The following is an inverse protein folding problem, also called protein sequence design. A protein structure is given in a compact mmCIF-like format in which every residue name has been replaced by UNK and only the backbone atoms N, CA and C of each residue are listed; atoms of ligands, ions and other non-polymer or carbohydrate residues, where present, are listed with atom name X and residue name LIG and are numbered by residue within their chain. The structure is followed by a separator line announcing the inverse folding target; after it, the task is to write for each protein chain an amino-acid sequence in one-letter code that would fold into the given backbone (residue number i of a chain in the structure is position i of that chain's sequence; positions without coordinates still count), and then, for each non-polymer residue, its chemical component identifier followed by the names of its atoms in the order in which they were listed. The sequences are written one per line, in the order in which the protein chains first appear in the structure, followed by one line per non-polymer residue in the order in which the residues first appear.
data_IF_342542204280
#
_entry.id   IF_342542204280
#
_cell.length_a   1.000
_cell.length_b   1.000
_cell.length_c   1.000
_cell.angle_alpha   90.00
_cell.angle_beta   90.00
_cell.angle_gamma   90.00
#
_symmetry.space_group_name_H-M   'P 1'
#
loop_
_entity.id
_entity.type
_entity.pdbx_description
1 polymer ?
#
# COMPACT_ATOMS: atom_id res chain seq x y z
N UNK A 1 -9.97 -51.21 -0.06
CA UNK A 1 -9.44 -50.02 0.80
C UNK A 1 -8.45 -49.25 -0.01
N UNK A 2 -8.25 -47.74 -0.17
CA UNK A 2 -7.81 -46.72 -0.64
C UNK A 2 -8.34 -45.96 -2.01
N UNK A 3 -9.77 -45.78 -1.97
CA UNK A 3 -9.86 -44.13 -2.97
C UNK A 3 -10.55 -43.00 -2.57
N UNK A 4 -10.93 -43.21 -0.85
CA UNK A 4 -11.41 -42.11 -0.28
C UNK A 4 -11.28 -40.70 0.59
N UNK A 5 -9.98 -41.04 0.80
CA UNK A 5 -8.77 -40.34 1.37
C UNK A 5 -8.18 -39.42 0.80
N UNK A 6 -8.37 -38.90 -0.69
CA UNK A 6 -7.05 -38.07 -1.32
C UNK A 6 -8.24 -37.03 -1.65
N UNK A 7 -9.48 -36.81 -1.22
CA UNK A 7 -10.23 -35.41 -1.74
C UNK A 7 -10.72 -35.01 -0.30
N UNK A 8 -10.11 -35.23 0.50
CA UNK A 8 -10.14 -34.47 2.02
C UNK A 8 -8.98 -33.71 2.57
N UNK A 9 -8.03 -33.78 1.63
CA UNK A 9 -6.69 -33.62 1.79
C UNK A 9 -6.30 -31.50 0.85
N UNK A 10 -7.46 -31.84 -0.18
CA UNK A 10 -7.35 -31.19 -1.33
C UNK A 10 -8.21 -29.78 -1.20
N UNK A 11 -9.57 -29.98 -0.16
CA UNK A 11 -10.25 -28.84 -0.14
C UNK A 11 -9.68 -28.45 1.78
N UNK A 12 -8.49 -28.91 2.19
CA UNK A 12 -8.14 -28.61 3.51
C UNK A 12 -7.48 -27.18 3.65
N UNK A 13 -6.83 -27.02 2.73
CA UNK A 13 -5.72 -26.63 2.12
C UNK A 13 -5.90 -24.56 1.76
N UNK A 14 -7.69 -24.74 1.34
CA UNK A 14 -8.24 -23.96 0.69
C UNK A 14 -8.74 -22.89 1.61
N UNK A 15 -8.11 -22.89 2.49
CA UNK A 15 -8.46 -21.81 3.57
C UNK A 15 -7.99 -21.59 4.76
N UNK A 16 -7.24 -20.92 4.91
CA UNK A 16 -6.35 -20.00 5.92
C UNK A 16 -7.84 -19.33 6.22
N UNK A 17 -8.53 -20.11 7.66
CA UNK A 17 -9.98 -19.62 7.71
C UNK A 17 -9.17 -17.75 7.96
N UNK A 18 -9.75 -16.88 7.46
CA UNK A 18 -9.25 -15.20 7.17
C UNK A 18 -9.95 -15.10 8.88
N UNK A 19 -8.85 -15.06 9.84
CA UNK A 19 -9.33 -14.26 11.13
C UNK A 19 -9.43 -12.84 11.01
N UNK A 20 -9.09 -12.09 10.45
CA UNK A 20 -8.66 -10.70 10.18
C UNK A 20 -10.08 -10.23 9.67
N UNK A 21 -11.18 -11.20 8.56
CA UNK A 21 -12.10 -10.41 7.69
C UNK A 21 -13.55 -10.18 8.97
N UNK A 22 -13.43 -10.63 9.71
CA UNK A 22 -14.16 -10.19 11.34
C UNK A 22 -14.20 -8.87 11.70
N UNK A 23 -12.92 -8.73 11.28
CA UNK A 23 -12.72 -7.27 12.37
C UNK A 23 -12.76 -5.78 11.70
N UNK A 24 -12.20 -6.15 9.91
CA UNK A 24 -11.86 -5.51 8.67
C UNK A 24 -13.14 -4.99 8.49
N UNK A 25 -13.59 -3.22 8.44
CA UNK A 25 -15.12 -3.14 7.30
C UNK A 25 -15.33 -3.87 6.22
N UNK A 26 -16.24 -4.40 5.95
CA UNK A 26 -16.64 -4.96 4.88
C UNK A 26 -16.73 -3.72 3.44
N UNK A 27 -16.61 -3.87 2.36
CA UNK A 27 -16.75 -2.68 1.38
C UNK A 27 -17.31 -3.16 -0.12
N UNK A 28 -17.92 -2.48 -0.94
CA UNK A 28 -18.06 -2.58 -2.25
C UNK A 28 -16.98 -2.64 -3.21
N UNK A 29 -17.32 -3.38 -3.75
CA UNK A 29 -16.21 -3.60 -5.35
C UNK A 29 -15.96 -1.59 -5.53
N UNK A 30 -17.01 -0.90 -5.20
CA UNK A 30 -16.99 1.10 -5.92
C UNK A 30 -16.76 1.87 -5.01
N UNK A 31 -16.17 0.95 -3.97
CA UNK A 31 -15.90 1.83 -2.70
C UNK A 31 -14.45 2.52 -3.11
N UNK A 32 -13.95 3.54 -2.13
CA UNK A 32 -12.74 4.45 -2.14
C UNK A 32 -12.03 4.10 -1.49
N UNK A 33 -11.66 3.01 -1.21
CA UNK A 33 -10.67 2.21 -0.27
C UNK A 33 -9.19 2.19 -1.20
N UNK A 34 -9.62 2.31 -2.69
CA UNK A 34 -8.54 2.20 -3.85
C UNK A 34 -7.64 3.81 -3.61
N UNK A 35 -8.08 4.85 -2.72
CA UNK A 35 -7.49 6.41 -2.87
C UNK A 35 -6.03 5.74 -1.81
N UNK A 36 -6.30 4.70 -1.15
CA UNK A 36 -5.19 5.01 0.08
C UNK A 36 -4.13 3.86 -0.52
N UNK A 37 -4.73 3.25 -1.61
CA UNK A 37 -3.38 2.15 -2.46
C UNK A 37 -2.77 3.31 -3.50
N UNK A 38 -3.52 4.64 -3.95
CA UNK A 38 -3.29 5.52 -5.18
C UNK A 38 -2.13 6.32 -4.07
N UNK A 39 -2.34 6.77 -3.24
CA UNK A 39 -1.44 7.24 -1.73
C UNK A 39 -0.58 7.20 -2.11
N UNK A 40 0.23 5.72 -1.71
CA UNK A 40 1.50 5.38 -2.29
C UNK A 40 2.17 5.99 -3.16
N UNK A 41 2.03 5.45 -4.63
CA UNK A 41 2.80 7.03 -5.61
C UNK A 41 2.87 8.36 -5.77
N UNK A 42 1.96 8.53 -4.89
CA UNK A 42 1.49 10.13 -4.79
C UNK A 42 2.57 10.89 -3.33
N UNK A 43 2.51 9.26 -2.64
CA UNK A 43 3.85 10.26 -1.55
C UNK A 43 4.98 10.05 -1.78
N UNK A 44 5.47 8.63 -2.85
CA UNK A 44 7.15 8.53 -2.84
C UNK A 44 7.33 9.83 -4.15
N UNK A 45 6.72 10.54 -4.94
CA UNK A 45 6.70 11.77 -6.14
C UNK A 45 7.00 12.69 -5.38
N UNK A 46 5.91 12.98 -4.25
CA UNK A 46 5.68 14.17 -3.37
C UNK A 46 6.96 14.56 -2.69
N UNK A 47 7.39 12.84 -1.83
CA UNK A 47 8.45 12.98 -1.22
C UNK A 47 9.75 13.41 -1.76
N UNK A 48 9.71 12.34 -2.62
CA UNK A 48 10.84 12.64 -4.02
C UNK A 48 11.68 13.84 -4.39
N UNK A 49 10.33 14.79 -4.83
CA UNK A 49 10.80 16.43 -5.09
C UNK A 49 10.64 16.91 -4.26
N UNK A 50 10.07 17.32 -3.20
CA UNK A 50 10.32 17.45 -2.00
C UNK A 50 11.80 17.38 -1.22
N UNK A 51 12.74 16.41 -1.41
CA UNK A 51 13.94 15.98 -1.17
C UNK A 51 14.81 16.43 -1.94
N UNK A 52 14.55 16.21 -3.23
CA UNK A 52 15.15 17.54 -4.48
C UNK A 52 15.22 18.97 -4.33
N UNK A 53 14.10 19.06 -3.86
CA UNK A 53 14.08 20.76 -3.56
C UNK A 53 14.52 20.91 -1.89
N UNK A 54 14.64 20.42 -1.17
CA UNK A 54 15.54 20.48 -0.09
C UNK A 54 16.75 20.24 -0.19
N UNK A 55 17.68 18.93 -0.23
CA UNK A 55 18.80 19.32 -1.29
C UNK A 55 19.41 20.79 -2.11
N UNK A 56 18.56 21.42 -2.72
CA UNK A 56 19.35 22.37 -3.55
C UNK A 56 19.18 23.60 -2.60
N UNK A 57 17.78 23.33 -1.57
CA UNK A 57 17.80 24.43 -0.76
C UNK A 57 19.03 24.71 0.21
N UNK A 58 19.73 23.00 0.79
CA UNK A 58 20.65 22.89 2.00
C UNK A 58 22.23 23.37 1.12
N UNK A 59 22.05 23.01 -0.17
CA UNK A 59 23.29 23.29 -0.61
C UNK A 59 23.51 24.67 -0.44
N UNK A 60 22.58 25.43 -1.53
CA UNK A 60 22.40 27.07 -0.84
C UNK A 60 23.17 27.27 0.42
N UNK A 61 21.94 26.79 0.99
CA UNK A 61 21.88 27.20 2.31
C UNK A 61 23.31 27.51 3.51
N UNK A 62 24.23 26.54 2.96
CA UNK A 62 25.47 25.89 3.15
C UNK A 62 26.58 26.89 3.08
N UNK A 63 26.38 27.79 2.09
CA UNK A 63 27.61 28.92 1.67
C UNK A 63 26.82 30.22 2.17
N UNK A 64 25.71 30.64 1.90
CA UNK A 64 24.93 31.86 2.58
C UNK A 64 24.80 31.94 3.92
N UNK A 65 24.08 31.41 4.55
CA UNK A 65 22.99 31.22 6.03
C UNK A 65 23.39 30.52 6.84
N UNK A 66 24.58 29.78 6.66
CA UNK A 66 25.08 28.71 8.16
C UNK A 66 24.20 27.82 8.22
N UNK A 67 23.44 27.23 7.36
CA UNK A 67 22.02 26.35 8.20
C UNK A 67 21.14 26.47 8.48
N UNK A 68 20.73 28.24 8.41
CA UNK A 68 19.73 28.22 9.40
C UNK A 68 18.17 28.15 8.66
N UNK A 69 17.88 28.51 7.57
CA UNK A 69 16.92 27.96 6.51
C UNK A 69 16.72 26.60 6.27
N UNK A 70 17.49 25.72 6.22
CA UNK A 70 17.62 24.57 5.87
C UNK A 70 16.89 23.64 7.52
N UNK A 71 17.38 23.91 8.42
CA UNK A 71 17.55 23.73 9.51
C UNK A 71 16.01 24.02 10.15
N UNK A 72 15.18 24.94 10.02
CA UNK A 72 14.16 25.24 9.90
C UNK A 72 12.82 24.57 8.89
N UNK A 73 12.92 24.55 7.76
CA UNK A 73 12.77 24.31 6.88
C UNK A 73 12.88 22.30 7.18
N UNK A 74 13.55 21.59 7.93
CA UNK A 74 13.20 20.26 7.99
C UNK A 74 12.98 19.97 9.04
N UNK A 75 12.49 20.88 10.38
CA UNK A 75 11.53 20.84 11.12
C UNK A 75 9.84 20.89 10.71
N UNK A 76 9.68 21.55 9.65
CA UNK A 76 8.06 21.42 8.89
C UNK A 76 8.06 20.32 8.28
N UNK A 77 9.10 20.35 7.65
CA UNK A 77 8.99 19.26 6.29
C UNK A 77 9.22 17.49 6.71
N UNK A 78 9.94 17.40 7.54
CA UNK A 78 10.23 15.83 7.57
C UNK A 78 9.22 15.72 8.66
N UNK A 79 8.84 16.00 9.61
CA UNK A 79 7.67 15.44 10.55
C UNK A 79 5.74 15.51 9.84
N UNK A 80 5.91 16.27 8.95
CA UNK A 80 4.84 16.35 7.89
C UNK A 80 4.91 15.11 7.34
N UNK A 81 5.59 14.63 6.27
CA UNK A 81 6.41 13.75 5.36
C UNK A 81 6.24 12.47 6.09
N UNK A 82 6.97 12.53 7.32
CA UNK A 82 7.33 11.38 8.27
C UNK A 82 5.78 10.70 8.57
N UNK A 83 5.13 11.60 9.48
CA UNK A 83 3.54 11.66 9.77
C UNK A 83 2.75 10.82 8.52
N UNK A 84 2.74 11.73 7.15
CA UNK A 84 2.02 11.21 6.46
C UNK A 84 2.67 9.56 6.16
N UNK A 85 4.04 9.26 5.76
CA UNK A 85 4.41 7.77 6.04
C UNK A 85 4.29 7.10 6.78
N UNK A 86 4.51 7.56 8.14
CA UNK A 86 3.79 6.47 8.99
C UNK A 86 2.27 6.17 8.79
N UNK A 87 1.22 6.97 8.76
CA UNK A 87 -0.46 6.40 8.43
C UNK A 87 -0.17 5.62 7.28
N UNK A 88 0.75 5.71 6.59
CA UNK A 88 0.63 4.96 5.06
C UNK A 88 0.92 3.84 5.05
N UNK A 89 1.89 3.49 6.34
CA UNK A 89 2.50 2.55 6.44
C UNK A 89 1.42 1.04 7.08
N UNK A 90 0.41 1.85 7.59
CA UNK A 90 -0.25 1.27 8.43
C UNK A 90 -2.14 1.24 7.62
N UNK A 91 -2.09 2.17 7.08
CA UNK A 91 -3.37 2.12 5.47
C UNK A 91 -2.77 1.58 4.35
N UNK A 92 -1.96 1.25 4.09
CA UNK A 92 -1.43 0.72 2.48
C UNK A 92 -2.08 -0.41 2.50
N UNK A 93 -1.38 -1.57 3.69
CA UNK A 93 -1.99 -2.88 3.55
C UNK A 93 -3.36 -3.14 3.98
N UNK A 94 -3.68 -2.28 5.14
CA UNK A 94 -5.20 -2.56 5.62
C UNK A 94 -6.25 -2.21 3.64
N UNK A 95 -5.96 -1.18 3.45
CA UNK A 95 -6.87 -0.80 2.33
C UNK A 95 -6.73 -1.51 1.36
N UNK A 96 -5.21 -2.46 1.02
CA UNK A 96 -4.75 -3.53 -0.03
C UNK A 96 -5.77 -5.16 0.07
N UNK A 97 -5.83 -5.46 1.26
CA UNK A 97 -6.33 -6.07 1.96
C UNK A 97 -7.88 -5.99 1.65
N UNK A 98 -8.43 -5.16 2.29
CA UNK A 98 -10.08 -4.05 2.45
C UNK A 98 -10.85 -4.15 0.72
N UNK A 99 -10.03 -3.98 -0.39
CA UNK A 99 -10.26 -3.61 -1.61
C UNK A 99 -10.35 -5.21 -2.32
N UNK A 100 -8.88 -6.06 -2.09
CA UNK A 100 -8.49 -7.29 -2.44
C UNK A 100 -10.16 -8.23 -2.16
N UNK A 101 -10.56 -7.97 -1.00
CA UNK A 101 -11.41 -9.04 -0.58
C UNK A 101 -12.59 -8.07 -1.67
N UNK A 102 -12.78 -7.16 -1.16
CA UNK A 102 -14.26 -6.97 -2.30
C UNK A 102 -14.56 -7.07 -3.70
N UNK A 103 -13.29 -6.93 -4.01
CA UNK A 103 -13.16 -7.59 -5.41
C UNK A 103 -13.24 -9.19 -5.66
N UNK A 104 -12.54 -9.70 -4.89
CA UNK A 104 -12.44 -11.50 -4.80
C UNK A 104 -14.14 -12.04 -4.37
N UNK A 105 -14.94 -10.91 -3.92
CA UNK A 105 -16.32 -11.47 -3.40
C UNK A 105 -17.25 -10.81 -4.44
N UNK A 106 -16.55 -10.22 -5.71
CA UNK A 106 -17.32 -9.87 -6.71
C UNK A 106 -17.31 -10.91 -7.91
N UNK A 107 -18.06 -10.22 -8.86
CA UNK A 107 -18.40 -10.98 -10.22
C UNK A 107 -16.96 -10.36 -11.39
N UNK A 108 -16.03 -9.81 -10.67
CA UNK A 108 -15.01 -9.10 -11.83
C UNK A 108 -14.41 -10.46 -11.97
N UNK A 109 -13.45 -9.99 -13.59
CA UNK A 109 -12.83 -10.70 -14.01
C UNK A 109 -11.44 -11.49 -13.15
N UNK A 110 -11.09 -10.77 -12.60
CA UNK A 110 -9.77 -10.84 -11.21
C UNK A 110 -10.29 -10.93 -9.89
N UNK A 111 -9.61 -12.50 -9.42
CA UNK A 111 -10.54 -12.48 -7.94
C UNK A 111 -8.96 -13.10 -7.23
N UNK A 112 -8.25 -11.82 -7.04
CA UNK A 112 -7.19 -11.19 -5.90
C UNK A 112 -7.27 -12.14 -4.57
N UNK A 113 -6.31 -13.16 -3.79
CA UNK A 113 -6.24 -13.37 -2.56
C UNK A 113 -5.86 -12.10 -1.76
N UNK A 114 -7.36 -11.57 -0.93
CA UNK A 114 -7.16 -10.47 0.02
C UNK A 114 -6.07 -10.52 1.24
N UNK A 115 -5.47 -11.89 1.63
CA UNK A 115 -4.31 -12.01 2.73
C UNK A 115 -2.90 -12.27 1.90
N UNK A 116 -2.97 -12.60 0.63
CA UNK A 116 -2.04 -12.29 -0.02
C UNK A 116 -1.23 -10.69 -0.15
N UNK A 117 -2.35 -9.96 -0.89
CA UNK A 117 -2.14 -8.72 -1.02
C UNK A 117 -1.85 -7.58 -0.09
N UNK A 118 -2.73 -8.29 0.81
CA UNK A 118 -2.30 -7.41 2.59
C UNK A 118 -0.84 -7.43 3.10
N UNK A 119 -1.07 -8.90 2.90
CA UNK A 119 0.49 -9.12 3.09
C UNK A 119 2.07 -8.56 2.41
N UNK A 120 1.94 -8.48 1.36
CA UNK A 120 2.78 -7.96 0.33
C UNK A 120 2.79 -6.47 0.66
N UNK A 121 1.59 -5.73 0.52
CA UNK A 121 1.09 -4.58 0.77
C UNK A 121 2.27 -3.93 2.38
N UNK A 122 1.91 -5.19 3.05
CA UNK A 122 2.79 -5.03 4.48
C UNK A 122 4.16 -5.30 4.25
N UNK A 123 4.88 -6.15 3.63
CA UNK A 123 6.47 -6.42 3.67
C UNK A 123 6.80 -5.22 3.03
N UNK A 124 6.35 -5.09 1.62
CA UNK A 124 7.36 -4.32 1.34
C UNK A 124 6.98 -3.09 1.70
N UNK A 125 6.19 -2.45 2.65
CA UNK A 125 5.93 -1.31 3.08
C UNK A 125 7.51 -1.26 4.11
N UNK A 126 6.92 -1.91 5.02
CA UNK A 126 8.42 -2.28 6.74
C UNK A 126 9.61 -2.80 6.15
N UNK A 127 9.60 -3.56 4.35
CA UNK A 127 11.20 -3.83 4.58
C UNK A 127 11.76 -3.12 3.67
N UNK A 128 10.95 -2.23 2.29
CA UNK A 128 11.74 -1.22 1.38
C UNK A 128 11.61 0.05 1.42
N UNK A 129 10.67 0.60 2.86
CA UNK A 129 10.66 2.10 3.17
C UNK A 129 9.59 2.51 1.49
N UNK A 130 8.87 2.30 1.48
CA UNK A 130 7.82 2.27 -0.06
C UNK A 130 8.53 2.61 -0.95
N UNK A 131 9.86 1.86 -1.19
CA UNK A 131 10.41 1.52 -2.42
C UNK A 131 9.58 0.63 -3.42
N UNK A 132 9.64 -0.38 -2.70
CA UNK A 132 8.55 -1.74 -3.73
C UNK A 132 7.27 -1.79 -3.47
N UNK A 133 6.78 -0.86 -2.24
CA UNK A 133 5.13 -0.39 -2.50
C UNK A 133 5.26 0.16 -3.50
N UNK A 134 5.55 1.43 -4.25
CA UNK A 134 5.31 2.37 -5.39
C UNK A 134 5.28 0.73 -6.81
N UNK A 135 5.73 0.01 -6.83
CA UNK A 135 5.75 -1.05 -7.91
C UNK A 135 4.82 -1.66 -7.49
N UNK A 136 4.17 -2.69 -6.01
CA UNK A 136 3.10 -3.12 -5.90
C UNK A 136 2.02 -2.46 -6.10
N UNK A 137 1.42 -1.08 -5.91
CA UNK A 137 0.46 0.18 -5.89
C UNK A 137 0.47 0.22 -7.04
N UNK A 138 1.04 0.33 -8.05
CA UNK A 138 1.17 0.37 -9.63
C UNK A 138 0.56 -0.70 -10.28
N UNK A 139 0.87 -2.14 -9.69
CA UNK A 139 0.55 -2.84 -10.45
C UNK A 139 -0.90 -3.32 -9.96
N UNK A 140 -1.01 -3.52 -8.36
CA UNK A 140 -2.42 -3.50 -7.77
C UNK A 140 -3.74 -2.88 -8.40
N UNK A 141 -3.13 -1.30 -8.79
CA UNK A 141 -4.11 -0.36 -9.46
C UNK A 141 -4.26 -0.44 -10.91
N UNK A 142 -3.21 -0.97 -11.41
CA UNK A 142 -3.24 -1.51 -13.01
C UNK A 142 -4.39 -2.65 -12.68
N UNK A 143 -3.97 -4.16 -12.40
CA UNK A 143 -4.84 -5.14 -12.27
C UNK A 143 -6.24 -4.84 -11.56
N UNK A 144 -6.61 -3.60 -10.98
CA UNK A 144 -7.82 -3.58 -10.32
C UNK A 144 -8.82 -2.59 -11.65
N UNK A 145 -8.17 -1.51 -12.03
CA UNK A 145 -8.32 -0.91 -13.60
C UNK A 145 -8.66 -1.88 -14.22
N UNK A 146 -8.35 -2.89 -14.99
CA UNK A 146 -8.21 -3.70 -15.91
C UNK A 146 -9.66 -4.35 -15.57
N UNK A 147 -10.12 -5.11 -14.46
CA UNK A 147 -10.74 -5.81 -14.14
C UNK A 147 -11.80 -4.96 -13.26
N UNK A 148 -12.17 -4.05 -13.03
CA UNK A 148 -13.53 -3.13 -12.58
C UNK A 148 -13.36 -2.15 -13.44
N UNK A 149 -12.67 -1.50 -14.25
CA UNK A 149 -12.70 0.02 -15.18
C UNK A 149 -12.39 1.32 -14.34
N UNK A 150 -11.98 1.23 -12.94
CA UNK A 150 -11.60 2.04 -12.39
C UNK A 150 -10.40 1.89 -11.27
N UNK A 151 -9.40 2.47 -11.60
CA UNK A 151 -7.84 2.52 -11.05
C UNK A 151 -7.82 1.77 -9.37
#
# INVERSE_FOLDING_TARGET
MDAASRDETAGSADRIDDPVSDYLPRAEVDSRWWYWIAAVPLYVVLGGVLAVFFLGAFLFDLFLTGGIVSLLGAFVVFPIVGLAGLLLTVMFPIATYVDARAIAESEASWSPDPLLWGLVALVTVVASAFTLSLVVALYYLYKRHVAVGTP
#
